data_IF_087510470957
#
_entry.id   IF_087510470957
#
_cell.length_a   1.000
_cell.length_b   1.000
_cell.length_c   1.000
_cell.angle_alpha   90.00
_cell.angle_beta   90.00
_cell.angle_gamma   90.00
#
_symmetry.space_group_name_H-M   'P 1'
#
loop_
_entity.id
_entity.type
_entity.pdbx_description
1 polymer ?
#
# COMPACT_ATOMS: atom_id res chain seq x y z
N UNK A 1 11.44 -10.05 48.22
CA UNK A 1 12.65 -10.48 47.87
C UNK A 1 12.47 -10.95 46.62
N UNK A 2 12.85 -10.15 45.12
CA UNK A 2 12.14 -10.90 44.08
C UNK A 2 13.81 -11.33 43.48
N UNK A 3 13.76 -13.17 43.43
CA UNK A 3 14.64 -13.60 42.64
C UNK A 3 14.41 -14.15 41.54
N UNK A 4 15.71 -13.76 41.06
CA UNK A 4 15.79 -14.29 39.46
C UNK A 4 15.62 -15.06 38.76
N UNK A 5 14.93 -15.09 37.99
CA UNK A 5 14.52 -16.11 36.75
C UNK A 5 15.62 -15.65 35.57
N UNK A 6 16.56 -16.65 35.91
CA UNK A 6 17.40 -17.71 35.12
C UNK A 6 16.86 -18.17 33.73
N UNK A 7 17.16 -16.89 32.45
CA UNK A 7 16.44 -18.03 31.63
C UNK A 7 18.04 -18.76 30.98
N UNK A 8 17.84 -19.97 31.31
CA UNK A 8 18.00 -21.12 30.39
C UNK A 8 18.12 -21.13 28.96
N UNK A 9 18.74 -20.31 28.08
CA UNK A 9 18.53 -20.67 26.56
C UNK A 9 19.29 -21.79 26.79
N UNK A 10 18.31 -23.17 26.20
CA UNK A 10 18.83 -24.30 25.56
C UNK A 10 18.19 -24.22 24.07
N UNK A 11 19.41 -23.90 23.50
CA UNK A 11 19.88 -24.22 22.00
C UNK A 11 19.38 -25.42 21.35
N UNK A 12 17.93 -25.34 20.91
CA UNK A 12 17.75 -26.54 19.90
C UNK A 12 17.19 -25.28 18.79
N UNK A 13 18.00 -25.54 17.67
CA UNK A 13 18.11 -24.69 16.32
C UNK A 13 16.49 -25.01 15.69
N UNK A 14 15.21 -24.78 16.16
CA UNK A 14 13.83 -24.36 15.21
C UNK A 14 12.93 -24.28 15.81
N UNK A 15 12.39 -24.25 17.37
CA UNK A 15 11.87 -23.31 17.47
C UNK A 15 11.52 -22.47 18.79
N UNK A 16 11.27 -21.02 17.94
CA UNK A 16 10.98 -20.09 19.05
C UNK A 16 9.81 -19.76 20.11
N UNK A 17 9.58 -20.77 21.16
CA UNK A 17 8.62 -20.84 22.36
C UNK A 17 8.20 -19.49 22.58
N UNK A 18 7.33 -18.69 22.49
CA UNK A 18 6.95 -17.60 23.17
C UNK A 18 5.78 -18.09 24.64
N UNK A 19 6.96 -18.00 25.49
CA UNK A 19 6.29 -18.21 27.06
C UNK A 19 5.02 -17.35 27.53
N UNK A 20 4.21 -16.89 27.23
CA UNK A 20 3.04 -15.82 28.27
C UNK A 20 1.67 -16.76 28.07
N UNK A 21 1.52 -17.36 29.46
CA UNK A 21 0.35 -18.32 29.59
C UNK A 21 -1.30 -17.90 29.14
N UNK A 22 -1.44 -18.70 28.68
CA UNK A 22 -2.71 -19.10 27.91
C UNK A 22 -2.85 -20.40 27.90
N UNK A 23 -3.82 -21.24 29.01
CA UNK A 23 -3.58 -22.88 28.36
C UNK A 23 -4.87 -22.90 27.11
N UNK A 24 -4.49 -23.10 25.99
CA UNK A 24 -4.78 -23.05 25.07
C UNK A 24 -4.04 -24.00 23.79
N UNK A 25 -4.52 -25.02 23.36
CA UNK A 25 -3.13 -25.96 22.92
C UNK A 25 -2.62 -25.38 21.38
N UNK A 26 -1.60 -25.34 21.80
CA UNK A 26 -0.29 -24.57 20.74
C UNK A 26 0.03 -25.90 19.88
N UNK A 27 -0.83 -26.00 18.90
CA UNK A 27 -0.48 -26.89 17.94
C UNK A 27 0.90 -26.31 17.24
N UNK A 28 1.82 -26.96 17.13
CA UNK A 28 3.04 -26.67 15.98
C UNK A 28 2.26 -26.95 14.65
N UNK A 29 2.84 -25.61 13.75
CA UNK A 29 2.12 -26.10 12.64
C UNK A 29 3.72 -26.75 12.08
N UNK A 30 3.55 -27.82 11.22
CA UNK A 30 4.54 -28.49 10.66
C UNK A 30 4.99 -27.66 9.34
N UNK A 31 6.12 -27.52 9.62
CA UNK A 31 6.92 -26.97 8.43
C UNK A 31 6.52 -27.85 7.12
N UNK A 32 5.75 -27.54 6.28
CA UNK A 32 5.49 -27.59 4.58
C UNK A 32 6.84 -27.54 3.79
N UNK A 33 7.66 -28.51 3.97
CA UNK A 33 8.63 -27.91 2.82
C UNK A 33 8.22 -27.70 1.52
N UNK A 34 8.77 -25.87 1.15
CA UNK A 34 7.92 -25.36 0.50
C UNK A 34 8.46 -26.18 -1.09
N UNK A 35 7.75 -26.68 -2.09
CA UNK A 35 8.90 -26.71 -3.34
C UNK A 35 9.59 -25.63 -3.92
N UNK A 36 10.86 -25.67 -4.25
CA UNK A 36 11.43 -24.73 -4.87
C UNK A 36 10.65 -24.64 -6.14
N UNK A 37 10.27 -23.52 -6.52
CA UNK A 37 10.17 -22.81 -8.01
C UNK A 37 10.65 -23.18 -9.14
N UNK A 38 10.13 -23.47 -10.27
CA UNK A 38 10.86 -23.59 -11.29
C UNK A 38 11.60 -22.43 -11.71
N UNK A 39 12.70 -22.32 -12.27
CA UNK A 39 13.90 -21.21 -12.72
C UNK A 39 12.52 -20.44 -13.73
N UNK A 40 12.36 -19.50 -14.00
CA UNK A 40 12.26 -18.59 -15.37
C UNK A 40 12.74 -18.69 -16.24
N UNK A 41 12.40 -19.45 -16.91
CA UNK A 41 13.07 -19.80 -18.59
C UNK A 41 12.86 -18.47 -19.60
N UNK A 42 12.19 -17.27 -19.03
CA UNK A 42 12.36 -16.38 -20.32
C UNK A 42 14.12 -16.18 -20.49
N UNK A 43 13.73 -16.32 -22.28
CA UNK A 43 14.89 -15.66 -22.81
C UNK A 43 14.97 -14.51 -23.00
N UNK A 44 16.51 -14.22 -22.20
CA UNK A 44 16.86 -12.65 -22.09
C UNK A 44 16.82 -11.92 -23.83
N UNK A 45 18.18 -12.20 -24.25
CA UNK A 45 18.28 -11.83 -25.49
C UNK A 45 17.18 -11.66 -26.49
N UNK A 46 16.03 -12.75 -26.76
CA UNK A 46 15.19 -12.93 -27.67
C UNK A 46 14.02 -12.11 -27.19
N UNK A 47 13.39 -12.27 -26.26
CA UNK A 47 13.18 -10.88 -25.25
C UNK A 47 12.98 -9.29 -25.80
N UNK A 48 14.35 -8.87 -25.73
CA UNK A 48 14.94 -8.00 -25.78
C UNK A 48 14.78 -7.66 -27.38
N UNK A 49 14.89 -8.53 -28.36
CA UNK A 49 14.46 -8.35 -29.86
C UNK A 49 13.69 -8.11 -30.36
N UNK A 50 12.26 -8.87 -29.42
CA UNK A 50 11.20 -9.09 -29.48
C UNK A 50 10.42 -7.60 -29.11
N UNK A 51 11.26 -7.15 -28.16
CA UNK A 51 10.64 -5.48 -27.42
C UNK A 51 11.09 -4.59 -28.34
N UNK A 52 12.36 -4.81 -28.86
CA UNK A 52 13.23 -3.81 -29.95
C UNK A 52 12.48 -3.54 -31.07
N UNK A 53 11.02 -4.42 -31.90
CA UNK A 53 10.95 -4.73 -32.95
C UNK A 53 9.29 -4.58 -32.60
N UNK A 54 9.18 -3.81 -31.34
CA UNK A 54 7.43 -3.75 -30.71
C UNK A 54 6.47 -5.12 -31.47
N UNK A 55 7.02 -6.23 -31.32
CA UNK A 55 6.52 -7.29 -31.19
C UNK A 55 4.87 -7.27 -30.94
N UNK A 56 3.86 -6.99 -31.68
CA UNK A 56 2.47 -7.12 -31.16
C UNK A 56 1.90 -8.45 -30.01
N UNK A 57 2.74 -9.38 -30.12
CA UNK A 57 2.17 -10.77 -28.85
C UNK A 57 3.22 -9.76 -27.82
N UNK A 58 4.01 -8.87 -27.78
CA UNK A 58 4.51 -9.44 -26.53
C UNK A 58 4.09 -7.73 -25.38
N UNK A 59 3.14 -8.39 -24.89
CA UNK A 59 2.09 -7.63 -23.69
C UNK A 59 3.17 -7.68 -22.58
N UNK A 60 3.13 -8.88 -22.48
CA UNK A 60 4.20 -8.73 -20.77
C UNK A 60 5.77 -9.34 -21.11
N UNK A 61 6.63 -8.27 -20.23
CA UNK A 61 8.07 -9.14 -19.77
C UNK A 61 8.26 -9.20 -18.49
N UNK A 62 8.36 -10.36 -18.49
CA UNK A 62 9.11 -10.80 -16.87
C UNK A 62 10.13 -11.63 -16.78
N UNK A 63 10.72 -11.03 -15.72
CA UNK A 63 12.53 -10.80 -16.14
C UNK A 63 12.37 -11.95 -14.69
N UNK A 64 11.88 -11.84 -13.72
CA UNK A 64 11.92 -12.42 -12.37
C UNK A 64 12.96 -13.83 -11.88
N UNK A 65 13.61 -13.28 -11.03
CA UNK A 65 14.29 -14.12 -10.47
C UNK A 65 15.10 -14.76 -11.27
N UNK A 66 15.66 -13.86 -12.45
CA UNK A 66 16.50 -14.61 -13.51
C UNK A 66 18.03 -14.12 -13.09
N UNK A 67 19.00 -14.61 -12.66
CA UNK A 67 19.93 -14.23 -11.89
C UNK A 67 21.08 -13.83 -13.25
N UNK A 68 22.31 -12.72 -12.95
CA UNK A 68 23.07 -12.40 -13.28
C UNK A 68 22.95 -12.19 -15.23
N UNK A 69 21.55 -11.02 -15.20
CA UNK A 69 21.49 -10.13 -15.93
C UNK A 69 22.62 -9.21 -15.89
N UNK A 70 23.39 -9.13 -17.37
CA UNK A 70 23.93 -7.46 -16.80
C UNK A 70 23.20 -6.23 -17.14
N UNK A 71 23.51 -5.65 -15.96
CA UNK A 71 22.73 -3.97 -15.92
C UNK A 71 22.80 -3.44 -17.22
N UNK A 72 24.10 -3.14 -17.98
CA UNK A 72 23.87 -2.58 -19.59
C UNK A 72 22.25 -3.69 -20.43
N UNK A 73 22.28 -4.39 -20.05
CA UNK A 73 21.47 -5.63 -20.83
C UNK A 73 19.96 -4.76 -20.22
N UNK A 74 20.06 -4.57 -18.84
CA UNK A 74 18.68 -4.14 -18.29
C UNK A 74 18.31 -2.47 -18.69
N UNK A 75 19.52 -2.13 -18.67
CA UNK A 75 19.12 -0.62 -19.23
C UNK A 75 19.23 -0.48 -20.67
N UNK A 76 19.42 -1.42 -21.63
CA UNK A 76 18.72 -1.70 -23.24
C UNK A 76 17.47 -1.91 -22.90
N UNK A 77 16.76 -2.58 -22.24
CA UNK A 77 15.54 -2.73 -21.90
C UNK A 77 14.61 -1.82 -21.58
N UNK A 78 15.13 -0.84 -20.86
CA UNK A 78 14.71 0.61 -20.77
C UNK A 78 14.44 1.23 -21.28
N UNK A 79 16.07 1.23 -22.32
CA UNK A 79 15.54 2.34 -23.75
C UNK A 79 14.63 1.65 -24.63
N UNK A 80 14.87 0.11 -25.00
CA UNK A 80 13.94 -0.16 -25.83
C UNK A 80 12.35 -0.02 -25.36
N UNK A 81 11.94 0.28 -23.98
CA UNK A 81 10.57 0.38 -23.68
C UNK A 81 10.45 2.07 -23.96
N UNK A 82 11.44 2.95 -23.78
CA UNK A 82 10.90 4.38 -24.17
C UNK A 82 9.73 4.52 -24.94
N UNK A 83 10.36 3.73 -26.21
CA UNK A 83 9.61 3.91 -27.92
C UNK A 83 8.56 2.57 -28.06
N UNK A 84 8.75 1.94 -27.26
CA UNK A 84 7.75 0.44 -27.14
C UNK A 84 6.37 0.43 -27.02
N UNK A 85 5.21 0.40 -27.75
CA UNK A 85 3.75 0.72 -27.86
C UNK A 85 2.68 -0.41 -27.40
N UNK A 86 3.50 -1.32 -27.34
CA UNK A 86 2.93 -2.86 -26.76
C UNK A 86 2.58 -2.99 -25.61
N UNK A 87 3.93 -3.04 -24.78
CA UNK A 87 4.00 -3.64 -23.46
C UNK A 87 3.30 -3.09 -22.68
N UNK A 88 2.61 -3.97 -21.83
CA UNK A 88 1.84 -2.84 -20.59
C UNK A 88 2.45 -3.69 -19.31
N UNK A 89 3.10 -4.58 -19.01
CA UNK A 89 3.49 -5.03 -17.94
C UNK A 89 5.30 -5.39 -17.82
N UNK A 90 5.33 -5.01 -16.91
CA UNK A 90 7.40 -5.08 -17.24
C UNK A 90 7.73 -5.44 -15.35
N UNK A 91 8.13 -6.77 -15.62
CA UNK A 91 8.89 -6.79 -14.00
C UNK A 91 9.95 -7.74 -14.01
N UNK A 92 11.03 -7.19 -13.14
CA UNK A 92 12.42 -7.32 -12.95
C UNK A 92 12.73 -7.86 -11.42
N UNK A 93 12.08 -8.45 -10.84
CA UNK A 93 12.24 -8.53 -9.24
C UNK A 93 13.60 -9.46 -9.54
N UNK A 94 14.12 -9.51 -8.31
CA UNK A 94 14.80 -9.99 -7.67
C UNK A 94 16.35 -10.44 -8.99
N UNK A 95 16.30 -9.44 -9.64
CA UNK A 95 17.22 -9.30 -11.21
C UNK A 95 18.44 -8.81 -10.37
N UNK A 96 19.00 -8.48 -9.18
CA UNK A 96 19.69 -7.15 -9.11
C UNK A 96 20.08 -5.82 -9.71
N UNK A 97 19.07 -5.56 -9.83
CA UNK A 97 19.16 -4.47 -10.94
C UNK A 97 19.03 -2.80 -9.46
N UNK A 98 19.88 -1.66 -10.11
CA UNK A 98 20.05 -0.26 -9.31
C UNK A 98 19.85 0.57 -10.00
N UNK A 99 20.12 2.17 -9.36
CA UNK A 99 19.77 2.86 -9.97
C UNK A 99 20.03 3.21 -11.29
N UNK A 100 21.32 2.54 -11.56
CA UNK A 100 21.85 2.86 -13.48
C UNK A 100 20.89 2.56 -14.82
N UNK A 101 19.82 1.42 -14.11
CA UNK A 101 18.59 1.09 -15.27
C UNK A 101 17.95 1.98 -15.81
N UNK A 102 18.13 3.24 -15.59
CA UNK A 102 17.33 4.41 -16.01
C UNK A 102 16.19 4.32 -16.33
N UNK A 103 14.99 3.53 -15.35
CA UNK A 103 14.01 3.28 -15.18
C UNK A 103 12.90 4.35 -15.31
N UNK A 104 13.08 5.67 -14.53
CA UNK A 104 12.74 7.18 -14.81
C UNK A 104 12.78 7.83 -15.45
N UNK A 105 13.47 7.81 -16.41
CA UNK A 105 13.69 8.26 -17.69
C UNK A 105 13.07 7.48 -18.89
N UNK A 106 12.61 6.28 -18.59
CA UNK A 106 11.99 5.21 -19.46
C UNK A 106 10.34 5.55 -19.02
N UNK A 107 10.25 5.67 -17.81
CA UNK A 107 8.58 6.15 -17.56
C UNK A 107 8.40 7.68 -17.85
N UNK A 108 9.12 8.23 -17.58
CA UNK A 108 9.10 9.94 -18.37
C UNK A 108 8.24 10.12 -19.79
N UNK A 109 8.71 9.48 -20.64
CA UNK A 109 8.66 8.79 -22.33
C UNK A 109 7.46 7.58 -22.61
N UNK A 110 7.67 6.86 -22.37
CA UNK A 110 6.76 5.81 -21.99
C UNK A 110 5.22 5.80 -21.72
N UNK A 111 3.93 5.75 -22.46
CA UNK A 111 2.95 5.90 -22.54
C UNK A 111 1.85 5.06 -22.74
N UNK A 112 2.64 3.60 -22.31
CA UNK A 112 2.04 2.17 -23.11
C UNK A 112 2.02 1.58 -21.79
N UNK A 113 2.93 1.30 -20.43
CA UNK A 113 3.11 0.57 -19.57
C UNK A 113 2.50 1.25 -18.26
N UNK A 114 1.73 -0.31 -17.93
CA UNK A 114 0.20 0.20 -17.19
C UNK A 114 0.86 -0.50 -15.79
N UNK A 115 2.13 -1.69 -15.88
CA UNK A 115 2.38 -2.19 -14.64
C UNK A 115 4.08 -2.39 -14.39
N UNK A 116 4.85 -1.57 -13.26
CA UNK A 116 5.87 -2.04 -13.17
C UNK A 116 6.30 -2.37 -12.00
N UNK A 117 6.97 -3.40 -12.18
CA UNK A 117 7.61 -4.23 -10.59
C UNK A 117 9.05 -4.41 -11.04
N UNK A 118 9.68 -3.81 -9.98
CA UNK A 118 11.09 -3.54 -9.29
C UNK A 118 11.54 -4.19 -8.02
N UNK A 119 10.63 -4.65 -7.49
CA UNK A 119 10.13 -5.20 -6.14
C UNK A 119 12.35 -6.05 -6.29
N UNK A 120 12.35 -6.65 -4.65
CA UNK A 120 13.76 -7.03 -4.49
C UNK A 120 14.93 -7.13 -4.82
N UNK A 121 14.89 -5.55 -5.05
CA UNK A 121 16.33 -5.29 -5.83
C UNK A 121 17.29 -3.88 -5.32
N UNK A 122 18.72 -3.60 -5.28
CA UNK A 122 19.07 -2.93 -4.76
C UNK A 122 18.95 -1.38 -5.42
N UNK A 123 18.19 -1.19 -5.83
CA UNK A 123 17.55 0.70 -5.72
C UNK A 123 17.70 1.17 -4.76
N UNK A 124 18.27 2.46 -4.61
CA UNK A 124 18.49 3.22 -3.41
C UNK A 124 17.06 4.41 -3.41
N UNK A 125 17.35 4.55 -2.09
CA UNK A 125 16.07 5.49 -1.82
C UNK A 125 16.24 6.99 -3.01
N UNK A 126 17.46 7.14 -3.55
CA UNK A 126 17.33 8.22 -4.48
C UNK A 126 16.63 7.70 -5.51
N UNK A 127 17.45 6.34 -6.58
CA UNK A 127 16.55 5.67 -7.06
C UNK A 127 14.96 5.83 -7.28
N UNK A 128 14.47 5.30 -6.40
CA UNK A 128 12.78 5.68 -6.01
C UNK A 128 12.77 6.66 -6.14
N UNK A 129 12.91 7.77 -5.56
CA UNK A 129 12.60 9.37 -5.69
C UNK A 129 12.37 9.37 -7.45
N UNK A 130 13.65 9.24 -7.57
CA UNK A 130 13.67 9.65 -9.46
C UNK A 130 12.13 8.93 -10.25
N UNK A 131 12.28 7.52 -9.65
CA UNK A 131 11.17 6.81 -10.19
C UNK A 131 9.66 7.67 -9.73
N UNK A 132 9.45 7.88 -8.63
CA UNK A 132 7.84 8.45 -8.24
C UNK A 132 8.03 10.11 -9.00
N UNK A 133 9.62 10.81 -8.66
CA UNK A 133 8.86 12.14 -9.96
C UNK A 133 8.58 11.94 -10.95
N UNK A 134 9.06 10.84 -11.95
CA UNK A 134 9.06 10.30 -13.17
C UNK A 134 7.01 10.30 -13.52
N UNK A 135 6.88 10.11 -12.50
CA UNK A 135 5.15 9.33 -12.26
C UNK A 135 4.18 11.06 -12.24
N UNK A 136 4.76 11.83 -12.08
CA UNK A 136 4.13 13.52 -11.83
C UNK A 136 3.99 13.85 -13.61
N UNK A 137 4.57 13.23 -14.65
CA UNK A 137 4.79 13.36 -16.00
C UNK A 137 3.61 12.38 -16.52
N UNK A 138 4.14 11.07 -16.06
CA UNK A 138 3.42 9.55 -16.42
C UNK A 138 1.59 9.51 -16.36
N UNK A 139 0.92 9.37 -17.04
CA UNK A 139 -0.03 9.50 -16.74
C UNK A 139 -0.87 8.07 -17.40
N UNK A 140 -0.05 7.31 -17.66
CA UNK A 140 -0.38 5.82 -17.66
C UNK A 140 -0.15 4.67 -17.07
N UNK A 141 0.78 4.67 -16.16
CA UNK A 141 1.41 3.59 -15.54
C UNK A 141 0.01 3.58 -14.17
N UNK A 142 -0.24 2.65 -13.72
CA UNK A 142 -1.25 2.43 -12.71
C UNK A 142 -1.04 1.40 -11.69
N UNK A 143 -0.11 0.49 -11.53
CA UNK A 143 0.77 0.21 -10.83
C UNK A 143 2.27 0.04 -10.13
N UNK A 144 3.17 0.24 -9.33
CA UNK A 144 3.93 0.34 -8.96
C UNK A 144 4.41 -0.14 -7.78
N UNK A 145 5.63 -1.07 -8.08
CA UNK A 145 5.83 -2.05 -7.33
C UNK A 145 7.46 -1.98 -6.78
N UNK A 146 7.79 -1.13 -5.50
CA UNK A 146 9.20 -1.53 -5.53
C UNK A 146 9.34 -1.71 -4.04
N UNK A 147 8.51 -2.65 -3.31
CA UNK A 147 9.34 -3.43 -1.91
C UNK A 147 10.03 -3.91 -2.24
N UNK A 148 10.84 -4.23 -0.44
CA UNK A 148 12.04 -5.08 -0.60
C UNK A 148 13.46 -5.03 -1.16
N UNK A 149 13.87 -3.63 -1.17
CA UNK A 149 14.78 -3.42 -1.74
C UNK A 149 15.63 -3.47 -0.27
N UNK A 150 17.22 -3.58 -1.22
CA UNK A 150 18.53 -4.55 -0.10
C UNK A 150 18.60 -3.84 1.15
N UNK A 151 18.01 -2.19 0.86
CA UNK A 151 18.25 -1.90 1.62
C UNK A 151 16.83 -0.24 2.32
N UNK A 152 16.82 -0.03 3.61
CA UNK A 152 15.81 0.86 3.80
C UNK A 152 15.63 2.42 3.04
N UNK A 153 14.51 2.82 2.67
CA UNK A 153 14.69 3.86 2.06
C UNK A 153 15.12 5.12 3.21
N UNK A 154 14.54 5.06 4.12
CA UNK A 154 14.66 5.62 4.85
C UNK A 154 13.77 6.80 5.16
N UNK A 155 13.26 7.56 6.49
CA UNK A 155 12.35 8.12 6.85
C UNK A 155 11.82 9.35 6.06
N UNK A 156 13.00 10.15 5.28
CA UNK A 156 12.88 11.31 4.85
C UNK A 156 12.53 10.95 3.47
N UNK A 157 12.93 10.20 3.39
CA UNK A 157 12.68 9.75 1.51
C UNK A 157 11.04 9.11 1.34
N UNK A 158 10.56 8.59 2.60
CA UNK A 158 9.10 8.08 2.87
C UNK A 158 8.17 9.00 3.01
N UNK A 159 8.88 10.46 3.51
CA UNK A 159 8.01 11.44 3.67
C UNK A 159 7.80 12.23 1.92
N UNK A 160 8.99 12.14 1.57
CA UNK A 160 8.81 12.75 0.12
C UNK A 160 7.98 12.08 -0.83
N UNK A 161 7.87 10.34 -1.13
CA UNK A 161 7.26 9.56 -1.65
C UNK A 161 5.76 9.79 -1.46
N UNK A 162 4.94 10.04 -0.31
CA UNK A 162 4.25 10.20 0.13
C UNK A 162 3.32 11.20 -0.68
N UNK A 163 4.20 12.49 -0.29
CA UNK A 163 3.95 14.02 -0.70
C UNK A 163 4.28 14.09 -2.60
N UNK A 164 4.27 12.87 -3.22
CA UNK A 164 4.27 12.32 -4.42
C UNK A 164 3.28 12.10 -5.17
N UNK A 165 3.12 11.10 -4.26
CA UNK A 165 1.81 10.25 -4.27
C UNK A 165 0.29 10.86 -3.99
N UNK A 166 0.62 11.84 -3.93
CA UNK A 166 -0.33 13.17 -3.19
C UNK A 166 -1.00 13.70 -4.74
N UNK A 167 -0.37 14.35 -5.24
CA UNK A 167 0.04 15.05 -6.38
C UNK A 167 -0.29 13.85 -7.79
N UNK A 168 -0.08 12.61 -8.04
CA UNK A 168 -0.63 12.11 -9.46
C UNK A 168 -1.84 11.54 -8.77
N UNK A 169 -2.31 11.27 -9.84
CA UNK A 169 -4.33 10.95 -9.64
C UNK A 169 -4.43 9.79 -10.65
N UNK A 170 -3.48 9.34 -11.03
CA UNK A 170 -3.45 7.96 -12.02
C UNK A 170 -3.01 7.07 -11.28
N UNK A 171 -1.83 6.84 -10.28
CA UNK A 171 -1.24 5.54 -10.04
C UNK A 171 -2.56 4.97 -9.02
N UNK A 172 -2.99 3.93 -9.45
CA UNK A 172 -3.99 3.10 -8.56
C UNK A 172 -3.72 2.01 -7.65
N UNK A 173 -2.49 1.59 -7.64
CA UNK A 173 -1.75 0.50 -6.68
C UNK A 173 -0.34 1.42 -6.64
N UNK A 174 0.34 1.51 -5.41
CA UNK A 174 1.99 1.24 -4.72
C UNK A 174 1.72 0.15 -3.80
N UNK A 175 2.91 -0.55 -4.34
CA UNK A 175 3.41 -1.53 -3.58
C UNK A 175 4.90 -0.98 -2.78
N UNK A 176 4.55 -0.57 -1.80
CA UNK A 176 5.43 -0.24 -0.46
C UNK A 176 4.84 -0.59 0.66
N UNK A 177 5.88 -1.20 1.55
CA UNK A 177 5.42 -0.56 3.08
C UNK A 177 6.15 0.07 3.60
N UNK A 178 5.29 0.96 3.84
CA UNK A 178 5.93 2.70 4.89
C UNK A 178 6.46 1.71 6.24
N UNK A 179 7.14 2.32 6.65
CA UNK A 179 7.78 2.28 7.78
C UNK A 179 7.20 3.06 9.27
N UNK A 180 7.46 4.35 8.56
CA UNK A 180 6.75 5.53 8.90
C UNK A 180 4.74 5.60 9.25
N UNK A 181 3.68 5.85 9.85
CA UNK A 181 2.85 5.74 9.99
C UNK A 181 1.81 6.52 9.63
N UNK A 182 2.44 7.96 9.42
CA UNK A 182 2.16 9.17 8.70
C UNK A 182 2.00 9.26 6.69
N UNK A 183 3.29 8.42 6.39
CA UNK A 183 3.77 8.00 4.88
C UNK A 183 2.67 7.32 4.82
N UNK A 184 2.49 6.21 5.27
CA UNK A 184 1.63 5.17 5.12
C UNK A 184 0.15 5.51 4.53
N UNK A 185 -0.47 6.83 5.81
CA UNK A 185 -1.70 6.47 6.02
C UNK A 185 -2.19 7.67 4.33
N UNK A 186 -0.92 8.55 4.18
CA UNK A 186 -1.10 9.49 3.12
C UNK A 186 -1.12 8.85 1.76
N UNK A 187 -0.01 7.88 1.59
CA UNK A 187 -0.09 7.00 1.02
C UNK A 187 -1.21 6.22 0.33
N UNK A 188 -1.82 5.42 1.31
CA UNK A 188 -3.26 4.55 1.14
C UNK A 188 -4.04 6.01 1.05
N UNK A 189 -4.17 6.80 1.46
CA UNK A 189 -5.06 7.91 0.57
C UNK A 189 -5.04 8.54 -0.53
N UNK A 190 -4.06 8.40 -0.66
CA UNK A 190 -3.85 8.54 -2.07
C UNK A 190 -4.09 7.83 -3.42
N UNK A 191 -4.18 6.62 -2.90
CA UNK A 191 -4.25 5.44 -3.61
C UNK A 191 -5.97 5.29 -3.56
N UNK A 192 -6.44 5.45 -2.44
CA UNK A 192 -7.88 5.58 -2.17
C UNK A 192 -8.77 6.09 -3.11
N UNK A 193 -7.81 7.76 -2.87
CA UNK A 193 -8.81 8.82 -3.75
C UNK A 193 -9.02 8.37 -5.33
N UNK A 194 -7.21 8.31 -5.57
CA UNK A 194 -7.26 7.94 -6.81
C UNK A 194 -8.02 6.81 -7.72
N UNK A 195 -8.22 5.42 -6.84
CA UNK A 195 -9.15 4.83 -7.27
C UNK A 195 -10.81 5.17 -7.54
N UNK A 196 -10.87 6.12 -6.57
CA UNK A 196 -12.78 6.66 -6.60
C UNK A 196 -13.01 7.65 -7.65
N UNK A 197 -12.17 8.00 -8.21
CA UNK A 197 -11.82 9.25 -9.27
C UNK A 197 -11.94 8.09 -10.92
N UNK A 198 -11.32 6.77 -10.78
CA UNK A 198 -11.36 6.23 -11.98
C UNK A 198 -12.67 5.41 -11.81
N UNK A 199 -13.35 5.39 -10.51
CA UNK A 199 -14.50 4.88 -10.22
C UNK A 199 -15.73 5.51 -10.62
N UNK A 200 -15.78 7.21 -10.55
CA UNK A 200 -16.91 7.66 -11.32
C UNK A 200 -16.37 8.15 -12.60
N UNK A 201 -15.67 7.71 -13.31
CA UNK A 201 -15.40 7.58 -15.15
C UNK A 201 -16.49 6.21 -15.24
N UNK A 202 -16.85 5.33 -14.87
CA UNK A 202 -17.83 4.56 -15.09
C UNK A 202 -19.24 4.69 -14.32
N UNK A 203 -19.78 5.93 -14.04
CA UNK A 203 -20.81 6.03 -13.61
C UNK A 203 -21.56 7.59 -14.07
N UNK A 204 -21.46 8.01 -15.30
CA UNK A 204 -22.34 9.03 -15.44
C UNK A 204 -22.60 8.70 -17.21
N UNK A 205 -24.05 8.14 -16.99
CA UNK A 205 -25.21 8.77 -17.68
C UNK A 205 -26.01 7.96 -17.31
N UNK A 206 -26.47 9.05 -16.05
CA UNK A 206 -28.10 10.15 -16.55
C UNK A 206 -28.75 10.29 -15.15
N UNK A 207 -28.45 11.38 -14.83
CA UNK A 207 -29.60 12.50 -14.81
C UNK A 207 -29.07 13.75 -14.23
N UNK A 208 -29.30 14.54 -15.20
CA UNK A 208 -29.85 15.70 -15.36
C UNK A 208 -30.36 16.56 -13.96
N UNK A 209 -29.48 18.04 -14.05
CA UNK A 209 -30.21 19.58 -13.39
C UNK A 209 -30.79 19.73 -11.67
N UNK A 210 -30.49 20.05 -10.73
CA UNK A 210 -30.91 21.24 -9.95
C UNK A 210 -29.72 21.83 -9.28
N UNK A 211 -30.00 23.19 -9.99
CA UNK A 211 -28.95 24.17 -9.27
C UNK A 211 -29.77 24.34 -8.01
N UNK A 212 -29.50 24.52 -6.69
CA UNK A 212 -30.05 25.11 -5.93
C UNK A 212 -28.88 25.23 -4.32
N UNK A 213 -28.16 26.63 -4.48
CA UNK A 213 -27.72 26.51 -2.77
C UNK A 213 -28.58 26.25 -1.59
N UNK A 214 -27.68 26.05 -0.61
CA UNK A 214 -27.84 26.14 0.83
C UNK A 214 -26.85 25.57 1.45
N UNK A 215 -26.33 26.35 2.19
CA UNK A 215 -25.69 26.12 3.77
C UNK A 215 -26.57 25.51 4.80
N UNK A 216 -25.45 24.79 5.70
CA UNK A 216 -25.87 24.67 7.17
C UNK A 216 -27.13 23.40 7.41
N UNK A 217 -26.45 23.01 8.23
CA UNK A 217 -26.84 21.94 9.08
C UNK A 217 -28.27 21.11 9.29
N UNK A 218 -27.83 20.20 10.29
CA UNK A 218 -28.55 18.52 10.39
C UNK A 218 -30.20 18.87 10.93
N UNK A 219 -30.64 17.63 11.18
CA UNK A 219 -30.91 16.96 11.95
C UNK A 219 -31.80 15.27 11.43
N UNK A 220 -31.60 14.56 12.54
CA UNK A 220 -32.43 13.04 12.57
C UNK A 220 -33.77 13.31 12.59
N UNK A 221 -34.55 12.70 12.45
CA UNK A 221 -35.17 11.53 13.08
C UNK A 221 -36.07 10.60 12.23
N UNK A 222 -36.63 9.01 12.95
CA UNK A 222 -37.40 8.70 13.11
C UNK A 222 -37.00 6.96 13.00
N UNK A 223 -38.07 6.61 14.19
CA UNK A 223 -38.39 5.31 14.51
C UNK A 223 -39.23 5.25 15.73
N UNK A 224 -39.89 4.43 14.64
CA UNK A 224 -41.52 4.53 15.63
C UNK A 224 -41.86 3.10 15.88
N UNK A 225 -42.74 3.74 16.97
CA UNK A 225 -43.93 3.40 17.47
C UNK A 225 -44.43 2.99 19.04
N UNK A 226 -45.28 3.71 19.17
CA UNK A 226 -47.15 3.04 19.32
C UNK A 226 -46.97 2.21 20.77
N UNK A 227 -47.63 2.15 21.84
CA UNK A 227 -48.79 2.31 22.53
C UNK A 227 -49.46 2.33 23.51
N UNK A 228 -50.60 3.82 23.93
CA UNK A 228 -51.63 4.07 24.31
C UNK A 228 -51.78 3.65 25.83
N UNK A 229 -52.18 4.50 26.51
CA UNK A 229 -53.57 4.18 27.62
C UNK A 229 -53.76 4.63 29.26
N UNK A 230 -53.92 5.60 29.79
CA UNK A 230 -54.70 6.15 30.72
C UNK A 230 -54.40 6.09 32.73
N UNK A 231 -54.15 7.16 33.35
CA UNK A 231 -55.29 7.45 34.59
C UNK A 231 -54.31 7.48 35.67
N UNK A 232 -54.64 8.23 36.41
CA UNK A 232 -54.18 8.95 37.75
C UNK A 232 -53.41 8.97 38.83
N UNK A 233 -53.64 10.71 39.00
CA UNK A 233 -52.62 10.94 40.00
C UNK A 233 -53.40 10.56 41.58
N UNK A 234 -53.29 11.28 42.65
CA UNK A 234 -51.91 12.13 43.51
C UNK A 234 -51.67 11.16 44.75
N UNK A 235 -50.34 11.79 45.36
CA UNK A 235 -50.60 12.14 46.89
C UNK A 235 -48.97 12.04 47.83
N UNK A 236 -48.54 13.98 48.29
CA UNK A 236 -48.16 13.38 49.38
C UNK A 236 -46.50 13.13 49.71
N UNK A 237 -45.60 13.93 50.02
CA UNK A 237 -45.82 15.23 51.57
C UNK A 237 -44.31 15.97 51.20
N UNK A 238 -44.90 17.14 51.91
CA UNK A 238 -43.67 18.43 52.14
C UNK A 238 -43.30 18.29 53.58
N UNK A 239 -41.79 19.16 53.68
CA UNK A 239 -41.28 19.91 54.55
C UNK A 239 -40.32 18.79 55.44
N UNK A 240 -39.44 19.92 56.11
CA UNK A 240 -37.95 19.41 56.20
C UNK A 240 -37.67 19.98 57.69
N UNK A 241 -36.05 19.81 57.80
CA UNK A 241 -35.74 20.37 59.11
C UNK A 241 -34.06 21.01 59.14
N UNK A 242 -33.55 21.69 59.42
CA UNK A 242 -32.94 22.89 58.87
C UNK A 242 -31.89 22.79 60.51
N UNK A 243 -30.92 22.67 60.08
CA UNK A 243 -29.39 23.40 61.55
C UNK A 243 -28.01 22.30 60.92
N UNK A 244 -27.18 23.24 61.55
CA UNK A 244 -26.68 24.59 61.80
C UNK A 244 -25.14 24.37 61.53
N UNK A 245 -24.35 25.51 61.14
CA UNK A 245 -22.68 25.53 61.61
C UNK A 245 -22.59 25.56 62.88
N UNK A 246 -20.96 25.82 62.77
CA UNK A 246 -20.27 26.17 63.78
C UNK A 246 -19.50 25.09 64.95
N UNK A 247 -18.63 24.96 65.40
CA UNK A 247 -17.53 25.64 65.16
C UNK A 247 -16.05 24.86 66.01
N UNK A 248 -14.64 24.50 65.87
CA UNK A 248 -13.44 24.98 66.78
C UNK A 248 -13.35 23.85 67.40
N UNK A 249 -11.89 23.01 67.16
CA UNK A 249 -10.63 23.57 67.44
C UNK A 249 -10.16 22.57 65.85
#
# INVERSE_FOLDING_TARGET
SCNKIYTTLFSCSKCVLCVCGLPGVIQSTQYKPVPDEEPNSTDVEETLRRLKRNDPDLVEVNLNNIRNIPIPVLKEYAEALMENSVVERFSIVGTRSNDHVALAEMLKVNTTLKSLNVESNFITGTGILSLIESLQKNTTLLELKIDNQSQPLGNKVEMEIASMLEKNTTLLKFGYHFTQQGPRLRGSNAMMNNNDLGGLDTHTHTHTHTHTHNTAQMQCCVLNKLSLYHVKSPSLTLIPFHQQSSCIS
#
